data_IF_858235687950
#
_entry.id   IF_858235687950
#
_cell.length_a   1.000
_cell.length_b   1.000
_cell.length_c   1.000
_cell.angle_alpha   90.00
_cell.angle_beta   90.00
_cell.angle_gamma   90.00
#
_symmetry.space_group_name_H-M   'P 1'
#
loop_
_entity.id
_entity.type
_entity.pdbx_description
1 polymer ?
#
# COMPACT_ATOMS: atom_id res chain seq x y z
N UNK A 1 -10.19 -22.68 -5.42
CA UNK A 1 -8.76 -22.92 -5.05
C UNK A 1 -7.94 -21.56 -4.91
N UNK A 2 -7.45 -21.25 -6.70
CA UNK A 2 -6.47 -20.33 -6.95
C UNK A 2 -7.28 -18.85 -6.63
N UNK A 3 -8.02 -18.78 -7.22
CA UNK A 3 -8.69 -17.01 -6.39
C UNK A 3 -8.70 -17.02 -5.06
N UNK A 4 -9.04 -17.93 -3.89
CA UNK A 4 -8.69 -17.94 -2.57
C UNK A 4 -7.42 -17.47 -1.90
N UNK A 5 -6.06 -18.39 -2.76
CA UNK A 5 -4.94 -17.92 -2.83
C UNK A 5 -4.92 -16.86 -3.11
N UNK A 6 -4.93 -16.11 -4.29
CA UNK A 6 -4.91 -14.55 -4.39
C UNK A 6 -5.72 -13.78 -3.52
N UNK A 7 -6.33 -14.04 -2.69
CA UNK A 7 -7.08 -13.28 -1.79
C UNK A 7 -6.47 -13.03 -0.52
N UNK A 8 -5.94 -14.41 -0.08
CA UNK A 8 -5.34 -14.43 0.95
C UNK A 8 -4.02 -14.18 0.99
N UNK A 9 -3.18 -14.27 -0.22
CA UNK A 9 -1.72 -13.30 -0.65
C UNK A 9 -2.56 -11.37 -0.27
N UNK A 10 -3.28 -11.08 -0.99
CA UNK A 10 -3.69 -9.56 -0.97
C UNK A 10 -3.72 -9.45 0.58
N UNK A 11 -4.82 -10.07 1.25
CA UNK A 11 -4.71 -10.36 2.80
C UNK A 11 -3.65 -10.34 3.49
N UNK A 12 -2.79 -10.82 3.35
CA UNK A 12 -1.42 -11.12 4.19
C UNK A 12 -0.78 -9.86 3.77
N UNK A 13 -0.48 -9.36 2.79
CA UNK A 13 -0.08 -7.92 2.17
C UNK A 13 -0.24 -6.69 3.15
N UNK A 14 -1.72 -6.96 3.13
CA UNK A 14 -2.56 -5.70 3.93
C UNK A 14 -2.64 -5.95 5.58
N UNK A 15 -2.74 -6.82 5.98
CA UNK A 15 -2.38 -7.39 7.44
C UNK A 15 -0.74 -6.98 7.70
N UNK A 16 0.36 -7.32 6.98
CA UNK A 16 1.40 -6.51 7.60
C UNK A 16 1.85 -5.48 7.71
N UNK A 17 1.00 -4.41 6.49
CA UNK A 17 0.76 -2.79 6.32
C UNK A 17 0.49 -3.01 8.08
N UNK A 18 -0.78 -3.15 8.37
CA UNK A 18 -1.45 -3.14 9.85
C UNK A 18 -0.75 -3.47 10.53
N UNK A 19 0.24 -4.18 10.57
CA UNK A 19 0.98 -4.70 11.52
C UNK A 19 2.19 -3.85 11.88
N UNK A 20 2.54 -3.14 10.73
CA UNK A 20 3.25 -1.73 10.91
C UNK A 20 2.72 -0.37 11.64
N UNK A 21 1.30 -0.54 11.60
CA UNK A 21 0.91 0.52 12.37
C UNK A 21 0.18 -0.03 14.06
N UNK A 22 0.21 -1.15 14.31
CA UNK A 22 0.12 -2.09 15.39
C UNK A 22 1.53 -1.77 16.20
N UNK A 23 2.24 -1.98 15.93
CA UNK A 23 3.81 -2.61 16.00
C UNK A 23 4.43 -1.17 16.71
N UNK A 24 3.83 0.10 15.47
CA UNK A 24 4.68 1.34 16.00
C UNK A 24 3.41 2.19 17.24
N UNK A 25 1.92 2.08 16.93
CA UNK A 25 1.16 2.41 18.16
C UNK A 25 1.53 1.88 19.61
N UNK A 26 2.02 0.57 19.78
CA UNK A 26 2.43 -0.16 21.36
C UNK A 26 3.76 0.46 21.60
N UNK A 27 4.67 0.64 20.95
CA UNK A 27 5.82 1.13 20.76
C UNK A 27 6.14 2.75 21.04
N UNK A 28 4.83 3.27 20.56
CA UNK A 28 4.72 5.14 21.19
C UNK A 28 3.60 5.15 22.41
N UNK A 29 3.16 3.97 22.60
CA UNK A 29 2.19 3.76 23.81
C UNK A 29 0.80 4.30 23.51
N UNK A 30 0.17 3.94 22.36
CA UNK A 30 -1.10 4.11 22.11
C UNK A 30 -1.35 2.72 22.32
N UNK A 31 -2.45 2.28 22.87
CA UNK A 31 -3.14 1.77 23.36
C UNK A 31 -4.16 1.21 21.86
N UNK A 32 -4.12 -0.33 21.73
CA UNK A 32 -5.13 -0.70 20.19
C UNK A 32 -6.26 -1.75 20.73
N UNK A 33 -7.61 -1.61 20.71
CA UNK A 33 -8.49 -2.15 20.71
C UNK A 33 -8.45 -3.43 20.13
N UNK A 34 -8.47 -3.53 18.49
CA UNK A 34 -8.26 -4.64 18.13
C UNK A 34 -7.67 -4.86 16.77
N UNK A 35 -6.65 -5.80 16.40
CA UNK A 35 -6.09 -5.86 15.26
C UNK A 35 -7.20 -6.69 14.62
N UNK A 36 -7.37 -7.11 13.51
CA UNK A 36 -8.10 -7.86 12.92
C UNK A 36 -7.21 -8.15 10.94
N UNK A 37 -7.68 -9.77 10.77
CA UNK A 37 -7.23 -10.21 9.48
C UNK A 37 -8.41 -10.21 8.91
N UNK A 38 -8.38 -9.90 7.52
CA UNK A 38 -9.48 -9.72 6.45
C UNK A 38 -11.38 -8.94 7.28
N UNK A 39 -11.76 -8.55 6.83
CA UNK A 39 -13.17 -7.76 7.08
C UNK A 39 -14.33 -8.57 7.61
N UNK A 40 -15.35 -7.86 8.10
CA UNK A 40 -16.64 -8.74 7.90
C UNK A 40 -16.76 -9.43 9.06
N UNK A 41 -17.78 -9.73 9.63
CA UNK A 41 -18.35 -10.91 10.40
C UNK A 41 -17.10 -11.45 11.41
N UNK A 42 -17.22 -11.17 12.69
CA UNK A 42 -15.68 -12.05 13.56
C UNK A 42 -16.19 -13.53 13.31
N UNK A 43 -15.26 -14.06 13.00
CA UNK A 43 -15.12 -15.14 12.96
C UNK A 43 -14.60 -16.56 13.58
N UNK A 44 -13.73 -15.99 14.31
CA UNK A 44 -12.46 -16.14 15.68
C UNK A 44 -12.05 -14.79 16.26
N UNK A 45 -12.16 -14.50 17.81
CA UNK A 45 -11.53 -13.31 18.45
C UNK A 45 -10.94 -13.91 19.70
N UNK A 46 -9.89 -13.80 20.10
CA UNK A 46 -8.71 -13.92 21.15
C UNK A 46 -8.18 -12.90 21.59
N UNK A 47 -7.46 -12.90 22.51
CA UNK A 47 -7.07 -12.22 23.74
C UNK A 47 -7.70 -11.98 24.90
N UNK A 48 -6.86 -11.87 25.99
CA UNK A 48 -7.33 -11.53 27.50
C UNK A 48 -6.48 -10.53 27.97
N UNK A 49 -6.34 -9.42 27.10
CA UNK A 49 -5.63 -8.31 27.56
C UNK A 49 -5.95 -7.21 26.93
N UNK A 50 -5.20 -6.02 26.67
CA UNK A 50 -5.72 -4.36 26.20
C UNK A 50 -6.09 -4.89 24.63
N UNK A 51 -5.85 -5.89 24.01
CA UNK A 51 -5.70 -5.85 22.40
C UNK A 51 -6.48 -7.54 22.21
N UNK A 52 -8.09 -6.80 21.34
CA UNK A 52 -8.34 -8.12 21.14
C UNK A 52 -7.77 -8.66 19.37
N UNK A 53 -7.45 -9.47 19.12
CA UNK A 53 -7.02 -10.12 18.36
C UNK A 53 -8.26 -11.08 17.08
N UNK A 54 -8.57 -10.27 15.82
CA UNK A 54 -9.95 -11.04 15.61
C UNK A 54 -9.43 -11.56 13.76
N UNK A 55 -9.95 -12.73 13.69
CA UNK A 55 -10.18 -13.57 12.06
C UNK A 55 -11.75 -12.98 11.44
N UNK A 56 -11.49 -12.19 10.81
CA UNK A 56 -13.26 -12.35 9.67
C UNK A 56 -13.62 -12.73 8.89
N UNK A 57 -14.59 -12.83 8.70
CA UNK A 57 -15.21 -13.59 7.44
C UNK A 57 -14.67 -13.70 5.97
N UNK A 58 -13.80 -12.07 5.71
CA UNK A 58 -13.86 -11.97 4.18
C UNK A 58 -12.36 -11.82 4.04
N UNK A 59 -11.36 -12.82 3.64
CA UNK A 59 -9.92 -12.60 3.47
C UNK A 59 -9.25 -11.71 2.72
N UNK A 60 -9.97 -10.21 2.93
CA UNK A 60 -9.77 -9.25 1.90
C UNK A 60 -9.27 -8.15 3.00
N UNK A 61 -8.19 -7.33 3.60
CA UNK A 61 -7.54 -6.45 4.18
C UNK A 61 -7.51 -6.84 5.45
N UNK A 62 -7.56 -5.47 6.31
CA UNK A 62 -7.59 -6.00 7.57
C UNK A 62 -7.62 -4.91 8.03
N UNK A 63 -7.73 -4.38 9.50
CA UNK A 63 -7.78 -3.23 10.13
C UNK A 63 -7.04 -3.30 11.51
N UNK A 64 -6.27 -1.86 11.82
CA UNK A 64 -5.57 -1.90 13.45
C UNK A 64 -6.30 -0.84 14.10
N UNK A 65 -7.45 -1.04 15.12
CA UNK A 65 -8.24 -0.06 15.69
C UNK A 65 -7.50 0.30 17.04
N UNK A 66 -7.25 1.80 17.15
CA UNK A 66 -6.24 2.33 17.88
C UNK A 66 -7.07 3.30 18.62
N UNK A 67 -7.04 3.26 20.41
CA UNK A 67 -8.02 4.45 20.99
C UNK A 67 -7.48 5.68 20.26
N UNK A 68 -9.28 6.73 20.61
CA UNK A 68 -8.89 8.12 20.14
C UNK A 68 -8.07 8.05 19.01
N UNK A 69 -8.48 7.68 17.78
CA UNK A 69 -8.09 7.55 16.36
C UNK A 69 -9.20 8.09 15.54
N UNK A 70 -10.38 7.72 16.15
CA UNK A 70 -11.26 8.35 15.34
C UNK A 70 -12.73 8.31 16.79
N UNK A 71 -12.72 9.85 17.10
CA UNK A 71 -13.45 9.87 17.99
C UNK A 71 -15.16 9.69 18.43
N UNK A 72 -15.29 8.95 17.13
CA UNK A 72 -17.00 8.85 16.74
C UNK A 72 -17.08 6.63 16.66
N UNK A 73 -15.98 6.64 16.55
CA UNK A 73 -16.09 5.27 16.44
C UNK A 73 -16.65 4.53 17.38
N UNK A 74 -17.83 3.61 18.18
CA UNK A 74 -18.48 2.81 19.04
C UNK A 74 -17.42 2.08 19.50
N UNK A 75 -17.27 2.17 20.48
CA UNK A 75 -15.77 1.44 21.04
C UNK A 75 -16.37 0.10 21.54
N UNK A 76 -15.88 -1.40 20.65
CA UNK A 76 -16.77 -2.55 20.48
C UNK A 76 -17.21 -2.58 22.05
N UNK A 77 -16.97 -2.23 23.03
CA UNK A 77 -17.65 -2.27 24.69
C UNK A 77 -19.07 -1.92 24.56
N UNK A 78 -19.20 -0.95 23.33
CA UNK A 78 -20.93 -0.44 23.52
C UNK A 78 -21.77 -1.51 22.21
N UNK A 79 -21.29 -2.06 21.65
CA UNK A 79 -21.81 -3.51 20.74
C UNK A 79 -21.92 -4.60 21.13
N UNK A 80 -20.87 -5.10 22.45
CA UNK A 80 -20.78 -6.45 23.26
C UNK A 80 -21.10 -6.10 24.43
N UNK A 81 -21.54 -5.43 25.06
CA UNK A 81 -22.18 -5.44 26.29
C UNK A 81 -23.90 -5.90 26.78
N UNK A 82 -24.03 -6.70 26.34
CA UNK A 82 -24.72 -7.70 27.21
C UNK A 82 -25.51 -9.18 26.64
N UNK A 83 -24.28 -10.30 26.53
CA UNK A 83 -24.85 -11.42 26.51
C UNK A 83 -24.86 -11.93 27.66
N UNK A 84 -25.34 -12.03 28.79
CA UNK A 84 -24.98 -12.76 30.27
C UNK A 84 -25.74 -11.91 31.08
N UNK A 85 -26.94 -11.81 30.92
CA UNK A 85 -28.04 -11.93 32.55
C UNK A 85 -29.43 -11.52 32.01
N UNK A 86 -30.17 -11.88 31.23
CA UNK A 86 -31.80 -11.39 31.19
C UNK A 86 -31.91 -12.70 32.36
N UNK A 87 -32.34 -12.14 33.54
CA UNK A 87 -33.43 -13.00 34.73
C UNK A 87 -33.97 -11.88 34.04
N UNK A 88 -35.18 -12.76 33.59
CA UNK A 88 -36.70 -11.95 33.22
C UNK A 88 -37.89 -11.20 33.77
N UNK A 89 -37.85 -10.11 33.86
CA UNK A 89 -38.86 -9.07 34.23
C UNK A 89 -39.58 -8.91 32.67
N UNK A 90 -40.72 -9.50 32.11
CA UNK A 90 -41.71 -9.36 31.35
C UNK A 90 -42.20 -8.25 32.25
N UNK A 91 -41.62 -6.82 31.30
CA UNK A 91 -42.70 -5.89 31.35
C UNK A 91 -44.06 -5.74 30.81
N UNK A 92 -45.00 -6.54 31.49
CA UNK A 92 -46.01 -6.80 31.16
C UNK A 92 -47.17 -5.34 30.37
N UNK A 93 -47.24 -5.21 29.23
CA UNK A 93 -48.31 -4.17 29.03
C UNK A 93 -49.38 -4.59 28.77
N UNK A 94 -50.27 -4.31 29.85
CA UNK A 94 -51.83 -4.49 30.17
C UNK A 94 -52.46 -3.10 29.14
N UNK A 95 -53.35 -4.33 28.15
CA UNK A 95 -54.51 -3.39 27.04
C UNK A 95 -55.23 -4.21 27.86
N UNK A 96 -56.40 -2.89 28.29
CA UNK A 96 -57.62 -2.98 28.91
C UNK A 96 -58.41 -4.01 27.76
N UNK A 97 -58.97 -4.86 28.03
CA UNK A 97 -59.72 -5.86 27.48
C UNK A 97 -61.19 -5.52 27.15
N UNK A 98 -61.65 -4.31 27.55
CA UNK A 98 -62.55 -3.96 26.86
C UNK A 98 -62.85 -2.49 26.04
N UNK A 99 -61.81 -1.93 25.91
CA UNK A 99 -61.89 -0.32 25.19
C UNK A 99 -60.38 -0.60 24.50
N UNK A 100 -59.02 -1.51 24.59
CA UNK A 100 -58.42 -1.59 23.70
C UNK A 100 -57.27 -0.31 23.16
N UNK A 101 -57.50 0.42 24.86
CA UNK A 101 -56.54 1.70 25.22
C UNK A 101 -55.38 1.03 25.96
N UNK A 102 -54.05 1.55 25.58
CA UNK A 102 -53.26 1.25 26.33
C UNK A 102 -53.05 2.06 27.13
N UNK A 103 -52.49 1.32 28.49
CA UNK A 103 -52.37 2.15 29.39
C UNK A 103 -50.76 2.55 30.03
N UNK A 104 -50.60 3.53 29.93
CA UNK A 104 -48.89 3.78 30.51
C UNK A 104 -49.40 4.27 31.78
N UNK A 105 -48.37 3.84 32.66
CA UNK A 105 -48.13 4.17 34.19
C UNK A 105 -48.18 5.38 34.35
N UNK A 106 -48.41 6.18 35.34
CA UNK A 106 -48.66 7.63 35.54
C UNK A 106 -47.20 7.91 36.34
N UNK A 107 -46.51 9.30 35.74
CA UNK A 107 -45.73 9.50 36.31
C UNK A 107 -46.46 10.13 37.86
N UNK A 108 -45.38 9.74 39.01
CA UNK A 108 -45.97 10.11 40.75
C UNK A 108 -45.67 11.66 40.28
N UNK A 109 -46.09 12.63 40.25
CA UNK A 109 -45.60 14.21 40.23
C UNK A 109 -45.55 14.03 42.08
N UNK A 110 -44.68 14.40 42.91
CA UNK A 110 -44.45 14.24 44.48
C UNK A 110 -44.32 15.87 44.23
N UNK A 111 -45.22 16.38 45.21
CA UNK A 111 -45.30 17.59 45.92
C UNK A 111 -43.62 17.96 46.57
N UNK A 112 -43.49 19.33 46.82
CA UNK A 112 -42.35 19.86 47.75
C UNK A 112 -42.80 19.62 49.07
N UNK A 113 -41.50 19.26 49.87
CA UNK A 113 -41.39 20.10 50.74
C UNK A 113 -40.28 20.15 51.40
N UNK A 114 -39.25 21.09 51.62
CA UNK A 114 -38.31 21.84 52.12
C UNK A 114 -37.13 20.91 53.41
N UNK A 115 -35.64 21.14 53.14
CA UNK A 115 -34.33 21.52 53.87
C UNK A 115 -33.88 20.27 54.34
N UNK A 116 -33.09 20.14 53.76
CA UNK A 116 -31.29 19.54 54.23
C UNK A 116 -30.56 19.46 53.19
N UNK A 117 -29.72 21.13 53.79
CA UNK A 117 -28.40 20.82 52.69
C UNK A 117 -27.59 19.37 52.53
N UNK A 118 -26.91 19.15 51.66
CA UNK A 118 -25.43 18.51 51.50
C UNK A 118 -25.38 18.08 50.18
N UNK A 119 -24.65 19.21 49.79
CA UNK A 119 -24.34 19.24 48.27
C UNK A 119 -23.41 18.07 47.66
N UNK A 120 -24.16 17.97 47.68
CA UNK A 120 -23.07 16.13 46.64
C UNK A 120 -23.44 16.20 45.07
N UNK A 121 -22.38 17.37 45.11
CA UNK A 121 -22.01 17.33 43.32
C UNK A 121 -22.62 16.04 42.80
N UNK A 122 -23.12 16.58 41.79
CA UNK A 122 -23.33 15.58 40.28
C UNK A 122 -21.62 15.90 39.65
N UNK A 123 -20.83 15.13 40.26
CA UNK A 123 -19.54 14.80 39.69
C UNK A 123 -19.64 14.71 38.20
N UNK A 124 -20.20 15.57 37.00
CA UNK A 124 -19.85 15.22 35.64
C UNK A 124 -18.47 14.39 35.70
N UNK A 125 -18.66 12.81 35.63
CA UNK A 125 -17.25 12.45 34.96
C UNK A 125 -16.40 12.78 34.51
N UNK A 126 -15.31 13.76 34.74
CA UNK A 126 -14.51 14.34 33.96
C UNK A 126 -14.03 13.31 33.14
N UNK A 127 -13.39 13.03 31.48
CA UNK A 127 -12.92 12.13 30.89
C UNK A 127 -11.72 11.84 31.99
N UNK A 128 -11.51 10.61 32.24
CA UNK A 128 -10.49 10.20 32.89
C UNK A 128 -9.44 10.21 31.89
N UNK A 129 -8.42 11.33 31.50
CA UNK A 129 -7.07 11.55 30.52
C UNK A 129 -6.14 10.07 30.47
N UNK A 130 -7.38 9.59 29.19
CA UNK A 130 -6.98 7.99 28.90
C UNK A 130 -5.08 8.37 28.34
N UNK A 131 -4.34 8.03 29.34
CA UNK A 131 -2.86 8.25 28.97
C UNK A 131 -2.43 7.13 27.41
N UNK A 132 -3.26 6.52 26.70
CA UNK A 132 -3.51 5.17 26.09
C UNK A 132 -3.74 6.00 24.19
N UNK A 133 -4.48 6.93 24.39
CA UNK A 133 -5.37 7.69 23.21
C UNK A 133 -4.41 7.79 21.84
N UNK A 134 -4.71 7.56 21.13
CA UNK A 134 -3.60 8.36 19.71
C UNK A 134 -4.10 9.78 19.76
N UNK A 135 -4.82 10.58 19.63
CA UNK A 135 -5.48 12.05 19.55
C UNK A 135 -4.49 12.66 20.84
N UNK A 136 -4.15 12.08 22.25
CA UNK A 136 -3.62 12.84 23.07
C UNK A 136 -2.00 12.46 22.61
N UNK A 137 -1.44 12.00 22.18
CA UNK A 137 0.13 11.78 21.29
C UNK A 137 0.57 12.85 20.89
N UNK A 138 1.46 13.24 21.13
CA UNK A 138 2.47 14.69 20.36
C UNK A 138 2.43 13.71 19.02
N UNK A 139 2.46 15.48 18.07
CA UNK A 139 2.47 15.17 16.63
C UNK A 139 3.35 14.06 15.72
N UNK A 140 4.86 14.46 16.65
CA UNK A 140 5.37 13.62 16.09
C UNK A 140 5.69 11.83 16.15
N UNK A 141 5.04 11.33 17.03
CA UNK A 141 4.63 10.35 17.48
C UNK A 141 3.35 9.49 16.72
N UNK A 142 2.09 10.10 16.73
CA UNK A 142 1.19 10.11 15.56
C UNK A 142 1.57 9.93 14.10
N UNK A 143 2.80 10.99 13.62
CA UNK A 143 3.57 10.64 12.46
C UNK A 143 4.10 9.31 12.08
N UNK A 144 4.81 8.66 13.31
CA UNK A 144 5.60 7.65 13.17
C UNK A 144 4.74 6.68 13.29
N UNK A 145 3.45 6.62 13.97
CA UNK A 145 2.17 5.75 13.37
C UNK A 145 1.45 5.38 12.36
N UNK A 146 1.33 6.40 11.73
CA UNK A 146 0.80 7.04 10.21
C UNK A 146 1.61 6.41 9.48
N UNK A 147 2.75 6.59 9.58
CA UNK A 147 3.97 6.35 8.34
C UNK A 147 4.85 5.15 8.53
N UNK A 148 4.28 4.11 9.81
CA UNK A 148 4.81 2.55 10.46
C UNK A 148 4.46 1.65 9.04
N UNK A 149 3.03 1.82 8.48
CA UNK A 149 1.80 0.84 7.67
C UNK A 149 3.19 1.11 6.62
N UNK A 150 3.56 2.00 5.74
CA UNK A 150 3.94 2.49 4.86
C UNK A 150 5.68 2.14 4.77
N UNK A 151 6.47 1.74 5.92
CA UNK A 151 7.44 1.64 6.13
C UNK A 151 7.65 0.00 6.50
N UNK A 152 6.68 -0.59 6.54
CA UNK A 152 6.25 -2.12 6.93
C UNK A 152 6.39 -2.87 5.54
N UNK A 153 5.71 -2.06 4.63
CA UNK A 153 5.39 -2.61 3.07
C UNK A 153 7.04 -2.52 2.73
N UNK A 154 7.49 -1.63 2.43
CA UNK A 154 9.16 -1.20 2.02
C UNK A 154 9.61 -2.20 2.90
N UNK A 155 9.33 -2.35 4.12
CA UNK A 155 10.59 -3.64 4.55
C UNK A 155 10.21 -4.58 4.07
N UNK A 156 8.63 -5.07 4.10
CA UNK A 156 8.79 -6.73 3.55
C UNK A 156 8.84 -6.37 1.63
N UNK A 157 8.92 -6.05 1.02
CA UNK A 157 9.69 -5.54 -0.41
C UNK A 157 11.03 -5.83 -0.16
N UNK A 158 11.55 -5.18 0.93
CA UNK A 158 13.04 -4.86 0.75
C UNK A 158 13.12 -6.60 1.15
N UNK A 159 13.06 -7.33 2.15
CA UNK A 159 13.37 -8.84 2.61
C UNK A 159 12.61 -9.54 1.24
N UNK A 160 11.37 -9.29 0.66
CA UNK A 160 11.01 -10.39 -0.60
C UNK A 160 12.05 -9.81 -1.55
N UNK A 161 12.84 -9.04 -2.03
CA UNK A 161 14.33 -8.76 -2.95
C UNK A 161 15.18 -9.03 -2.46
N UNK A 162 15.77 -9.13 -1.01
CA UNK A 162 16.98 -10.05 -0.66
C UNK A 162 16.56 -11.78 -0.93
N UNK A 163 15.72 -12.06 -0.72
CA UNK A 163 14.82 -13.43 -0.74
C UNK A 163 15.10 -13.85 -2.38
N UNK A 164 14.84 -12.85 -3.15
CA UNK A 164 14.60 -13.31 -4.85
C UNK A 164 16.08 -13.23 -4.70
N UNK A 165 16.84 -12.21 -5.11
CA UNK A 165 17.95 -12.18 -5.64
C UNK A 165 19.29 -13.35 -4.97
N UNK A 166 19.09 -13.54 -3.77
CA UNK A 166 19.86 -14.24 -2.53
C UNK A 166 19.56 -15.82 -3.15
N UNK A 167 18.15 -16.10 -3.49
CA UNK A 167 17.67 -17.82 -3.26
C UNK A 167 17.06 -18.25 -5.21
N UNK A 168 16.49 -17.11 -5.31
CA UNK A 168 15.52 -17.40 -6.48
C UNK A 168 16.02 -16.83 -7.87
N UNK A 169 17.22 -16.24 -8.10
CA UNK A 169 17.46 -15.76 -9.15
C UNK A 169 18.59 -17.19 -10.45
N UNK A 170 18.34 -17.34 -11.31
CA UNK A 170 18.54 -18.52 -12.21
C UNK A 170 20.22 -17.86 -12.71
N UNK A 171 20.44 -18.96 -12.36
CA UNK A 171 22.31 -19.34 -12.82
C UNK A 171 21.94 -18.09 -14.20
N UNK A 172 23.62 -17.59 -14.89
CA UNK A 172 24.26 -17.81 -15.71
C UNK A 172 24.57 -19.17 -16.49
N UNK A 173 25.47 -19.39 -15.81
CA UNK A 173 25.93 -20.53 -16.73
C UNK A 173 25.89 -21.94 -15.54
N UNK A 174 26.67 -23.08 -16.11
CA UNK A 174 26.12 -24.40 -15.91
C UNK A 174 27.03 -24.97 -14.55
N UNK A 175 27.98 -23.40 -14.10
CA UNK A 175 28.93 -23.47 -12.74
C UNK A 175 28.05 -22.73 -11.44
N UNK A 176 26.98 -22.75 -11.94
CA UNK A 176 26.24 -21.83 -10.92
C UNK A 176 26.06 -20.44 -10.28
N UNK A 177 27.18 -19.79 -11.23
CA UNK A 177 27.02 -18.04 -11.13
C UNK A 177 25.83 -17.82 -11.25
N UNK A 178 25.38 -17.02 -10.54
CA UNK A 178 24.66 -15.93 -10.64
C UNK A 178 24.70 -14.28 -10.64
N UNK A 179 24.57 -13.50 -11.94
CA UNK A 179 25.05 -12.28 -12.22
C UNK A 179 24.09 -11.12 -12.11
N UNK A 180 24.28 -9.99 -11.55
CA UNK A 180 23.32 -8.96 -11.58
C UNK A 180 23.27 -8.60 -12.55
N UNK A 181 22.53 -8.10 -13.09
CA UNK A 181 22.60 -6.97 -14.39
C UNK A 181 22.74 -5.16 -13.92
N UNK A 182 23.63 -4.69 -14.43
CA UNK A 182 23.52 -3.32 -14.46
C UNK A 182 23.34 -2.65 -15.37
N UNK A 183 23.80 -1.44 -15.55
CA UNK A 183 23.24 -0.17 -16.58
C UNK A 183 24.51 0.04 -17.26
N UNK A 184 25.20 -0.59 -17.55
CA UNK A 184 27.19 -0.87 -17.68
C UNK A 184 27.12 -1.56 -19.00
N UNK A 185 27.37 -0.68 -20.33
CA UNK A 185 27.34 -1.43 -21.31
C UNK A 185 28.64 -2.24 -21.31
N UNK A 186 28.60 -3.61 -21.85
CA UNK A 186 29.17 -4.94 -21.80
C UNK A 186 30.14 -5.02 -22.84
N UNK A 187 28.63 -4.86 -23.99
CA UNK A 187 29.28 -5.03 -25.18
C UNK A 187 28.43 -4.38 -26.28
N UNK A 188 28.70 -3.50 -27.22
CA UNK A 188 27.83 -3.00 -28.20
C UNK A 188 28.21 -3.17 -29.72
N UNK A 189 27.49 -3.87 -30.39
CA UNK A 189 27.69 -4.02 -32.26
C UNK A 189 28.13 -2.79 -32.42
N UNK A 190 29.19 -2.61 -33.44
CA UNK A 190 29.83 -1.78 -34.07
C UNK A 190 28.55 -0.80 -35.42
N UNK A 191 28.15 -2.05 -35.85
CA UNK A 191 27.06 -1.49 -37.04
C UNK A 191 25.48 -1.11 -36.52
N UNK A 192 26.05 -0.54 -35.86
CA UNK A 192 24.41 -0.78 -34.91
C UNK A 192 23.79 1.12 -34.75
N UNK A 193 22.55 1.44 -35.11
CA UNK A 193 22.25 2.90 -34.64
C UNK A 193 22.85 3.32 -33.28
N UNK A 194 22.64 2.46 -32.17
CA UNK A 194 23.06 3.28 -31.16
C UNK A 194 24.61 3.38 -31.38
N UNK A 195 25.72 2.53 -31.54
CA UNK A 195 27.14 3.12 -31.61
C UNK A 195 27.26 3.80 -33.01
N UNK A 196 26.30 4.28 -33.83
CA UNK A 196 26.55 5.62 -34.64
C UNK A 196 26.03 6.91 -34.13
N UNK A 197 25.38 6.33 -32.97
CA UNK A 197 24.67 7.86 -32.36
C UNK A 197 25.77 7.91 -31.07
N UNK A 198 27.22 7.44 -31.05
CA UNK A 198 27.42 8.01 -29.58
C UNK A 198 27.91 7.05 -29.07
N UNK A 199 26.93 5.95 -28.62
CA UNK A 199 27.14 5.23 -27.31
C UNK A 199 28.35 4.13 -27.31
N UNK A 200 28.85 3.88 -26.41
CA UNK A 200 30.01 2.97 -26.31
C UNK A 200 30.17 2.11 -25.17
N UNK A 201 30.87 0.77 -25.66
CA UNK A 201 30.88 -0.26 -24.60
C UNK A 201 31.69 0.34 -23.20
N UNK A 202 31.69 0.11 -22.04
CA UNK A 202 32.31 0.95 -21.23
C UNK A 202 31.15 1.62 -20.25
N UNK A 203 30.20 2.85 -21.36
CA UNK A 203 29.43 3.22 -20.91
C UNK A 203 28.47 3.03 -19.83
N UNK A 204 28.32 3.65 -18.73
CA UNK A 204 27.23 3.84 -17.34
C UNK A 204 26.20 4.16 -18.02
N UNK A 205 25.04 4.23 -17.65
CA UNK A 205 23.79 4.75 -18.69
C UNK A 205 23.38 5.20 -17.12
N UNK A 206 22.91 6.44 -16.68
CA UNK A 206 22.22 6.81 -15.89
C UNK A 206 20.84 7.68 -15.61
N UNK A 207 20.88 8.05 -16.83
CA UNK A 207 19.20 8.48 -17.18
C UNK A 207 19.17 8.22 -19.00
N UNK A 208 17.71 8.13 -19.29
CA UNK A 208 17.28 7.86 -20.63
C UNK A 208 16.02 9.07 -20.55
N UNK A 209 15.78 10.06 -21.21
CA UNK A 209 15.04 11.07 -21.36
C UNK A 209 14.35 11.90 -20.47
N UNK A 210 15.46 12.30 -20.00
CA UNK A 210 15.85 13.13 -18.49
C UNK A 210 15.56 11.96 -17.02
N UNK A 211 15.09 10.94 -17.37
CA UNK A 211 14.19 10.03 -16.30
C UNK A 211 15.67 9.29 -15.63
N UNK A 212 16.34 9.37 -14.86
CA UNK A 212 16.84 8.48 -13.45
C UNK A 212 16.64 6.91 -13.85
N UNK A 213 17.94 6.32 -14.41
CA UNK A 213 17.87 4.82 -14.26
C UNK A 213 19.13 4.22 -13.28
N UNK A 214 18.45 3.54 -12.57
CA UNK A 214 18.87 3.23 -11.36
C UNK A 214 19.24 1.23 -11.52
N UNK A 215 18.68 0.23 -12.60
CA UNK A 215 18.43 -1.03 -12.59
C UNK A 215 18.30 -0.96 -14.19
N UNK A 216 18.96 -2.30 -14.29
CA UNK A 216 18.13 -2.96 -16.02
C UNK A 216 16.91 -2.75 -15.96
N UNK A 217 15.82 -3.05 -15.03
CA UNK A 217 14.32 -2.98 -15.43
C UNK A 217 14.26 -1.17 -15.59
N UNK A 218 14.85 -0.37 -15.29
CA UNK A 218 14.33 0.77 -15.34
C UNK A 218 14.94 1.68 -16.89
N UNK A 219 15.99 1.03 -17.19
CA UNK A 219 16.27 0.67 -18.45
C UNK A 219 15.38 0.55 -19.54
N UNK A 220 15.23 -0.88 -19.31
CA UNK A 220 13.98 -1.59 -20.10
C UNK A 220 12.63 -0.75 -20.18
N UNK A 221 12.33 -0.20 -19.13
CA UNK A 221 10.83 0.60 -18.98
C UNK A 221 10.98 1.58 -19.64
N UNK A 222 11.95 2.38 -19.81
CA UNK A 222 12.50 3.64 -20.58
C UNK A 222 12.41 3.55 -22.09
N UNK A 223 12.97 2.44 -22.26
CA UNK A 223 13.07 2.21 -23.82
C UNK A 223 11.91 1.38 -24.26
N UNK A 224 10.96 1.05 -24.01
CA UNK A 224 9.67 0.29 -24.11
C UNK A 224 8.56 1.19 -24.40
N UNK A 225 8.57 2.46 -23.10
CA UNK A 225 7.89 3.56 -23.61
C UNK A 225 8.14 4.77 -24.67
N UNK A 226 8.96 4.35 -25.31
CA UNK A 226 9.27 5.62 -26.61
C UNK A 226 9.33 4.99 -27.72
N UNK A 227 8.17 5.65 -28.38
CA UNK A 227 7.41 5.16 -29.55
C UNK A 227 8.47 5.57 -30.65
N UNK A 228 9.25 6.68 -30.54
CA UNK A 228 10.26 7.27 -31.52
C UNK A 228 11.32 6.64 -32.02
N UNK A 229 12.07 5.99 -30.43
CA UNK A 229 13.19 5.30 -31.00
C UNK A 229 14.31 6.02 -31.07
N UNK A 230 14.57 7.08 -30.26
CA UNK A 230 15.44 8.32 -30.65
C UNK A 230 15.22 8.93 -29.07
N UNK A 231 16.74 8.03 -28.27
CA UNK A 231 16.26 8.20 -26.19
C UNK A 231 17.71 9.75 -26.53
N UNK A 232 17.12 10.69 -25.92
CA UNK A 232 18.13 11.40 -24.98
C UNK A 232 19.07 10.25 -23.88
N UNK A 233 20.08 9.97 -23.90
CA UNK A 233 20.78 9.38 -22.61
C UNK A 233 21.59 10.29 -22.09
N UNK A 234 22.16 10.40 -21.00
CA UNK A 234 23.24 10.24 -20.17
C UNK A 234 24.13 9.38 -19.68
N UNK A 235 25.17 9.36 -20.53
CA UNK A 235 26.18 7.99 -20.20
C UNK A 235 27.25 8.44 -19.09
N UNK A 236 27.73 7.80 -18.06
CA UNK A 236 29.33 7.57 -17.39
C UNK A 236 29.75 7.14 -18.31
N UNK A 237 31.46 7.76 -19.13
CA UNK A 237 31.91 7.47 -19.73
C UNK A 237 33.58 7.61 -18.76
N UNK A 238 34.49 6.65 -19.27
CA UNK A 238 35.72 6.69 -18.17
C UNK A 238 36.67 7.42 -19.74
N UNK A 239 37.05 8.15 -19.70
CA UNK A 239 38.05 8.66 -20.83
C UNK A 239 39.42 9.42 -19.94
N UNK A 240 40.34 9.01 -20.42
CA UNK A 240 42.07 9.08 -20.08
C UNK A 240 42.24 8.78 -18.66
N UNK A 241 40.96 7.44 -17.83
CA UNK A 241 41.29 7.34 -16.72
C UNK A 241 40.35 8.10 -15.66
N UNK A 242 39.46 9.57 -16.19
CA UNK A 242 38.67 10.16 -15.61
C UNK A 242 37.02 9.74 -15.98
N UNK A 243 36.07 9.46 -14.92
CA UNK A 243 34.80 9.64 -15.20
C UNK A 243 33.95 11.08 -15.53
N UNK A 244 33.59 11.13 -16.51
CA UNK A 244 32.67 12.02 -17.19
C UNK A 244 31.23 12.02 -17.54
N UNK A 245 30.59 12.63 -17.27
CA UNK A 245 29.13 12.64 -17.95
C UNK A 245 29.38 13.72 -19.46
N UNK A 246 28.62 12.30 -20.31
CA UNK A 246 28.31 12.54 -21.43
C UNK A 246 26.81 12.34 -22.09
N UNK A 247 26.50 13.27 -22.29
CA UNK A 247 24.91 13.37 -22.58
C UNK A 247 24.80 13.35 -24.21
N UNK A 248 23.86 11.97 -24.54
CA UNK A 248 24.23 11.73 -25.93
C UNK A 248 22.47 12.28 -26.43
N UNK A 249 22.37 13.19 -27.32
CA UNK A 249 20.49 13.91 -27.51
C UNK A 249 19.73 12.93 -28.57
N UNK A 250 20.42 12.13 -29.13
CA UNK A 250 19.44 11.16 -29.96
C UNK A 250 19.84 10.07 -29.86
N UNK A 251 20.49 9.08 -28.87
CA UNK A 251 20.23 7.83 -29.15
C UNK A 251 19.43 6.71 -30.24
N UNK A 252 20.12 6.84 -31.46
CA UNK A 252 18.84 5.70 -32.20
C UNK A 252 19.12 4.20 -31.83
N UNK A 253 17.93 3.33 -31.97
CA UNK A 253 17.88 1.91 -31.48
C UNK A 253 16.94 1.43 -32.65
N UNK A 254 17.30 0.14 -32.90
CA UNK A 254 16.60 -0.78 -34.60
C UNK A 254 14.97 -0.82 -33.77
N UNK A 255 14.11 -0.33 -34.44
CA UNK A 255 12.68 -0.58 -33.66
C UNK A 255 12.26 -2.13 -34.22
N UNK A 256 11.60 -3.32 -33.65
CA UNK A 256 10.79 -4.56 -34.20
C UNK A 256 9.63 -4.16 -33.44
N UNK A 257 9.04 -4.96 -34.87
CA UNK A 257 7.44 -5.36 -34.79
C UNK A 257 7.41 -6.66 -33.74
N UNK A 258 6.54 -6.87 -33.25
CA UNK A 258 6.01 -8.00 -32.30
C UNK A 258 4.88 -8.66 -33.10
N UNK A 259 5.07 -9.30 -34.23
CA UNK A 259 4.29 -10.11 -35.44
C UNK A 259 2.73 -10.59 -34.20
N UNK A 260 2.93 -10.88 -33.34
CA UNK A 260 1.54 -11.67 -32.67
C UNK A 260 0.95 -10.37 -32.06
N UNK A 261 1.23 -9.23 -31.68
CA UNK A 261 0.62 -8.40 -30.82
C UNK A 261 0.48 -6.95 -31.46
N UNK A 262 1.46 -6.83 -32.55
CA UNK A 262 1.23 -5.82 -33.83
C UNK A 262 2.20 -4.41 -32.74
N UNK A 263 2.86 -4.87 -31.85
CA UNK A 263 3.36 -3.92 -31.01
C UNK A 263 5.05 -3.56 -31.25
N UNK A 264 5.30 -2.42 -31.76
CA UNK A 264 6.71 -1.93 -31.57
C UNK A 264 7.36 -1.78 -30.21
N UNK A 265 8.43 -2.30 -30.15
CA UNK A 265 9.31 -1.98 -29.37
C UNK A 265 10.81 -2.02 -29.79
N UNK A 266 11.59 -1.58 -29.09
CA UNK A 266 13.44 -0.97 -29.34
C UNK A 266 14.31 -2.49 -28.93
N UNK A 267 15.13 -2.83 -30.01
CA UNK A 267 16.08 -3.96 -30.21
C UNK A 267 16.78 -3.54 -29.40
N UNK A 268 17.45 -3.84 -28.00
CA UNK A 268 18.88 -3.97 -27.00
C UNK A 268 19.66 -4.06 -28.37
N UNK A 269 20.69 -2.94 -28.97
CA UNK A 269 21.91 -3.58 -29.78
C UNK A 269 22.63 -3.43 -28.86
N UNK A 270 23.08 -3.50 -27.63
CA UNK A 270 24.02 -4.17 -26.45
C UNK A 270 23.60 -4.85 -25.48
N UNK A 271 24.35 -5.57 -24.71
CA UNK A 271 24.36 -6.32 -23.70
C UNK A 271 24.97 -5.69 -22.13
N UNK A 272 24.42 -5.84 -21.60
CA UNK A 272 24.60 -5.05 -20.26
C UNK A 272 25.74 -6.01 -19.43
N UNK A 273 26.69 -5.38 -18.66
CA UNK A 273 27.75 -6.19 -17.54
C UNK A 273 26.55 -6.26 -16.40
N UNK A 274 27.30 -7.66 -15.91
CA UNK A 274 26.58 -8.72 -15.03
C UNK A 274 27.51 -8.45 -13.68
N UNK A 275 27.26 -8.20 -12.33
CA UNK A 275 28.35 -8.49 -11.51
C UNK A 275 27.85 -9.65 -10.61
N UNK A 276 29.12 -10.61 -10.84
CA UNK A 276 29.11 -11.89 -9.67
C UNK A 276 28.30 -11.22 -8.62
N UNK A 277 27.38 -12.08 -8.18
CA UNK A 277 26.42 -12.58 -6.91
C UNK A 277 27.49 -12.59 -5.93
N UNK A 278 27.43 -11.80 -4.65
CA UNK A 278 27.97 -11.84 -3.32
C UNK A 278 27.12 -11.58 -2.29
N UNK A 279 27.30 -11.97 -1.15
CA UNK A 279 26.71 -11.65 0.24
C UNK A 279 26.13 -9.93 0.10
N UNK A 280 27.06 -8.92 -0.04
CA UNK A 280 27.35 -8.43 0.46
C UNK A 280 26.14 -7.45 -0.97
N UNK A 281 26.42 -7.91 -2.38
CA UNK A 281 25.90 -7.35 -3.51
C UNK A 281 24.34 -7.35 -3.65
N UNK A 282 23.90 -8.93 -2.83
CA UNK A 282 22.52 -9.03 -2.62
C UNK A 282 22.07 -8.11 -2.37
N UNK A 283 22.16 -7.74 -1.15
CA UNK A 283 21.76 -6.20 -0.59
C UNK A 283 21.59 -5.19 -0.62
N UNK A 284 22.45 -4.95 -1.75
CA UNK A 284 22.81 -3.48 -2.50
C UNK A 284 21.67 -3.67 -3.84
N UNK A 285 21.48 -4.40 -4.23
CA UNK A 285 20.83 -5.21 -5.45
C UNK A 285 19.56 -4.88 -5.36
N UNK A 286 19.15 -5.42 -3.36
CA UNK A 286 17.69 -5.39 -3.27
C UNK A 286 17.31 -3.98 -3.13
N UNK A 287 18.57 -3.28 -2.21
CA UNK A 287 17.82 -1.33 -2.43
C UNK A 287 17.44 -1.10 -3.38
N UNK A 288 18.34 -1.12 -4.29
CA UNK A 288 18.42 -0.45 -5.59
C UNK A 288 16.98 -0.98 -6.23
N UNK A 289 16.86 -2.07 -6.87
CA UNK A 289 15.32 -2.70 -7.53
C UNK A 289 13.92 -1.98 -6.61
N UNK A 290 14.23 -1.86 -5.08
CA UNK A 290 13.59 -1.54 -3.91
C UNK A 290 12.74 0.14 -4.42
N UNK A 291 14.33 0.70 -4.74
CA UNK A 291 13.88 2.14 -5.22
C UNK A 291 13.35 2.50 -6.71
N UNK A 292 13.67 1.59 -7.51
CA UNK A 292 13.81 1.48 -8.76
C UNK A 292 11.74 0.95 -8.66
N UNK A 293 12.02 0.27 -8.51
CA UNK A 293 10.36 0.01 -7.98
C UNK A 293 9.26 0.83 -7.76
N UNK A 294 9.75 1.60 -6.57
CA UNK A 294 9.24 2.81 -5.66
C UNK A 294 9.05 4.16 -6.98
N UNK A 295 10.08 4.18 -7.43
CA UNK A 295 10.46 5.22 -8.28
C UNK A 295 9.25 5.04 -9.95
N UNK A 296 9.15 3.92 -10.01
CA UNK A 296 8.17 3.65 -11.28
C UNK A 296 6.80 3.59 -10.61
N UNK A 297 6.37 2.84 -9.98
CA UNK A 297 4.70 3.45 -8.98
C UNK A 297 4.73 4.92 -9.00
N UNK A 298 5.84 5.58 -8.28
CA UNK A 298 5.34 7.10 -7.90
C UNK A 298 5.52 7.72 -9.74
N UNK A 299 5.57 7.79 -10.70
CA UNK A 299 5.97 8.29 -12.28
C UNK A 299 5.07 7.62 -12.40
N UNK A 300 4.58 6.46 -12.61
CA UNK A 300 3.13 5.75 -13.49
C UNK A 300 2.14 6.88 -12.58
N UNK A 301 2.36 6.90 -11.76
CA UNK A 301 1.26 8.28 -11.22
C UNK A 301 1.00 9.29 -11.57
N UNK A 302 2.30 10.38 -11.69
CA UNK A 302 2.24 11.00 -12.32
C UNK A 302 2.13 10.73 -13.52
N UNK A 303 1.93 10.24 -14.22
CA UNK A 303 2.02 10.16 -16.04
C UNK A 303 0.47 9.59 -15.75
N UNK A 304 -0.34 8.93 -15.03
CA UNK A 304 -1.74 9.65 -15.35
C UNK A 304 -2.29 10.48 -14.92
N UNK A 305 -1.87 11.41 -13.77
CA UNK A 305 -2.43 12.67 -13.59
C UNK A 305 -2.22 13.31 -14.95
N UNK A 306 -1.29 13.02 -15.56
CA UNK A 306 -0.82 13.71 -17.10
C UNK A 306 -1.66 13.69 -18.36
N UNK A 307 -2.44 12.60 -17.91
CA UNK A 307 -2.93 12.28 -19.08
C UNK A 307 -2.81 11.22 -19.72
N UNK A 308 -1.24 11.00 -20.13
CA UNK A 308 0.00 9.87 -20.94
C UNK A 308 -1.11 8.30 -20.83
N UNK A 309 -1.79 8.42 -20.17
CA UNK A 309 -2.69 6.45 -19.93
C UNK A 309 -4.11 7.14 -19.66
N UNK A 310 -4.71 6.23 -20.23
CA UNK A 310 -6.31 5.95 -20.08
C UNK A 310 -7.02 5.69 -19.79
N UNK A 311 -8.29 5.36 -18.78
CA UNK A 311 -8.87 4.50 -17.54
C UNK A 311 -8.69 2.85 -18.15
N UNK A 312 -9.01 3.04 -19.41
CA UNK A 312 -8.83 1.56 -20.16
C UNK A 312 -7.16 0.35 -20.36
N UNK A 313 -6.21 1.45 -19.37
CA UNK A 313 -5.17 0.92 -19.26
C UNK A 313 -4.36 0.48 -17.71
N UNK A 314 -5.42 1.36 -16.55
CA UNK A 314 -5.66 0.57 -15.50
C UNK A 314 -6.29 -0.63 -15.56
N UNK A 315 -5.55 -1.08 -14.20
CA UNK A 315 -6.05 -2.47 -14.03
C UNK A 315 -6.54 -2.24 -12.36
N UNK A 316 -8.00 -2.80 -12.46
CA UNK A 316 -8.54 -2.61 -11.36
C UNK A 316 -8.73 -3.52 -10.31
N UNK A 317 -10.13 -4.03 -9.67
CA UNK A 317 -9.87 -5.14 -8.50
C UNK A 317 -10.04 -6.62 -9.24
N UNK A 318 -10.44 -6.77 -10.26
CA UNK A 318 -10.86 -7.88 -10.79
C UNK A 318 -9.69 -8.18 -11.85
N UNK A 319 -8.92 -6.96 -12.24
CA UNK A 319 -7.63 -7.23 -13.39
C UNK A 319 -6.78 -7.88 -12.25
N UNK A 320 -6.77 -7.19 -11.21
CA UNK A 320 -5.29 -7.50 -10.32
C UNK A 320 -5.39 -8.98 -10.04
N UNK A 321 -6.61 -9.28 -9.43
CA UNK A 321 -6.83 -10.78 -8.75
C UNK A 321 -6.78 -11.71 -9.99
N UNK A 322 -7.10 -11.28 -11.15
CA UNK A 322 -7.07 -12.16 -12.70
C UNK A 322 -5.38 -12.58 -12.37
N UNK A 323 -4.52 -11.21 -12.60
CA UNK A 323 -3.08 -11.49 -12.77
C UNK A 323 -2.47 -12.57 -11.85
N UNK A 324 -3.13 -12.30 -10.54
CA UNK A 324 -2.52 -13.16 -9.26
C UNK A 324 -2.84 -14.38 -9.48
N UNK A 325 -3.97 -14.67 -9.81
CA UNK A 325 -4.83 -16.12 -10.15
C UNK A 325 -3.72 -16.47 -10.95
N UNK A 326 -3.34 -16.35 -11.49
CA UNK A 326 -2.88 -17.03 -13.17
C UNK A 326 -1.44 -17.25 -12.56
N UNK A 327 -0.91 -15.99 -11.40
CA UNK A 327 0.76 -16.74 -11.21
C UNK A 327 0.96 -17.70 -10.06
N UNK A 328 -0.06 -17.43 -9.21
CA UNK A 328 -0.67 -18.05 -7.74
C UNK A 328 -0.51 -19.30 -8.87
N UNK A 329 -1.42 -19.85 -9.93
CA UNK A 329 -1.44 -20.69 -10.73
C UNK A 329 -0.19 -21.71 -11.14
N UNK A 330 0.51 -20.76 -11.23
CA UNK A 330 1.85 -21.25 -11.99
C UNK A 330 3.25 -21.79 -10.59
N UNK A 331 2.73 -21.32 -9.32
CA UNK A 331 4.23 -21.05 -8.10
C UNK A 331 4.25 -22.30 -7.73
N UNK A 332 3.82 -23.94 -8.01
CA UNK A 332 4.37 -24.68 -7.89
C UNK A 332 5.96 -25.00 -9.24
N UNK A 333 5.79 -24.08 -10.12
CA UNK A 333 7.38 -23.59 -10.74
C UNK A 333 8.22 -23.15 -10.39
N UNK A 334 9.59 -23.55 -10.64
CA UNK A 334 11.12 -22.60 -10.38
C UNK A 334 10.50 -20.75 -11.28
N UNK A 335 10.37 -20.76 -12.38
CA UNK A 335 10.05 -20.15 -12.73
C UNK A 335 8.70 -19.38 -12.05
N UNK A 336 7.33 -19.64 -11.91
CA UNK A 336 6.28 -19.24 -11.45
C UNK A 336 6.40 -18.84 -9.79
N UNK A 337 7.39 -19.51 -9.23
CA UNK A 337 7.60 -18.50 -7.89
C UNK A 337 8.48 -17.79 -7.86
N UNK A 338 9.51 -17.24 -8.74
CA UNK A 338 10.37 -16.38 -9.30
C UNK A 338 9.10 -15.24 -9.28
N UNK A 339 7.76 -15.70 -10.29
CA UNK A 339 7.12 -14.21 -10.65
C UNK A 339 6.34 -14.09 -9.89
N UNK A 340 5.83 -15.03 -8.51
CA UNK A 340 5.06 -14.41 -7.44
C UNK A 340 5.57 -13.76 -6.73
N UNK A 341 6.85 -13.85 -6.23
CA UNK A 341 7.51 -12.83 -5.38
C UNK A 341 8.03 -11.75 -5.64
N UNK A 342 7.92 -11.87 -6.93
CA UNK A 342 8.14 -10.02 -7.31
C UNK A 342 7.36 -9.66 -8.01
N UNK A 343 5.94 -10.10 -8.63
CA UNK A 343 4.55 -9.39 -8.12
C UNK A 343 4.57 -9.21 -6.51
N UNK A 344 4.81 -9.88 -5.65
CA UNK A 344 4.29 -9.70 -4.48
C UNK A 344 4.85 -8.18 -3.70
N UNK A 345 6.64 -8.03 -4.57
CA UNK A 345 7.27 -7.06 -3.98
C UNK A 345 6.76 -5.64 -4.85
N UNK A 346 6.10 -6.40 -6.18
CA UNK A 346 5.41 -4.89 -7.06
C UNK A 346 4.01 -4.42 -6.22
N UNK A 347 3.17 -5.92 -5.10
CA UNK A 347 2.62 -4.95 -4.76
C UNK A 347 2.46 -4.36 -3.66
N UNK A 348 3.06 -4.75 -2.74
CA UNK A 348 3.61 -4.56 -1.72
C UNK A 348 4.43 -2.85 -1.86
N UNK A 349 5.19 -2.88 -2.70
CA UNK A 349 5.83 -1.17 -2.56
C UNK A 349 4.78 -0.24 -3.06
N UNK A 350 3.54 -0.97 -4.37
CA UNK A 350 2.58 0.08 -4.40
C UNK A 350 1.74 0.30 -3.30
N UNK A 351 1.45 -0.92 -2.39
CA UNK A 351 0.76 -0.46 -1.45
C UNK A 351 1.40 0.22 -0.52
N UNK A 352 2.32 0.78 -0.16
CA UNK A 352 2.94 1.63 -0.10
C UNK A 352 3.12 2.79 0.32
N UNK A 353 4.01 3.23 -1.68
CA UNK A 353 3.92 4.53 -2.41
C UNK A 353 2.60 4.89 -2.06
N UNK A 354 1.39 4.36 -2.70
CA UNK A 354 -0.03 4.39 -2.70
C UNK A 354 -0.69 5.24 -1.28
N UNK A 355 -0.41 4.57 -0.48
CA UNK A 355 -0.70 4.87 1.04
C UNK A 355 -0.04 6.05 1.53
N UNK A 356 1.17 6.55 0.80
CA UNK A 356 1.81 7.70 0.99
C UNK A 356 1.21 9.02 0.36
N UNK A 357 0.05 8.70 -0.53
CA UNK A 357 -0.20 9.68 -1.08
C UNK A 357 -1.35 11.13 -0.46
N UNK A 358 -1.57 11.81 -0.64
CA UNK A 358 -2.08 13.00 0.07
C UNK A 358 -3.84 13.05 -0.51
N UNK A 359 -4.13 11.57 -0.74
CA UNK A 359 -5.13 11.29 -0.51
C UNK A 359 -6.23 10.97 0.19
N UNK A 360 -8.04 11.16 0.75
CA UNK A 360 -8.50 11.31 2.01
C UNK A 360 -8.60 9.58 1.97
N UNK A 361 -9.07 9.30 2.82
CA UNK A 361 -8.85 7.74 3.17
C UNK A 361 -8.02 7.38 3.09
N UNK A 362 -6.28 7.53 2.85
CA UNK A 362 -5.21 6.90 2.88
C UNK A 362 -4.06 7.37 4.03
N UNK A 363 -3.35 6.85 4.45
CA UNK A 363 -2.52 7.38 5.37
C UNK A 363 -2.35 8.57 5.37
N UNK A 364 -1.54 8.94 3.64
CA UNK A 364 -1.00 9.68 3.68
C UNK A 364 -1.86 11.33 3.77
N UNK A 365 -3.48 10.85 3.57
CA UNK A 365 -4.22 11.82 3.71
C UNK A 365 -4.59 12.26 5.12
N UNK A 366 -4.13 11.42 6.18
CA UNK A 366 -3.99 11.64 7.71
C UNK A 366 -2.14 12.69 7.71
N UNK A 367 -1.78 11.98 7.22
CA UNK A 367 -0.14 12.35 7.82
C UNK A 367 -0.17 14.02 7.00
N UNK A 368 -0.62 14.34 6.06
CA UNK A 368 -0.92 15.95 5.66
C UNK A 368 -1.92 16.52 6.77
N UNK A 369 -3.00 16.34 7.64
CA UNK A 369 -3.47 16.74 8.59
C UNK A 369 -2.52 17.29 9.68
N UNK A 370 -1.66 15.98 10.23
CA UNK A 370 -0.41 15.79 11.13
C UNK A 370 0.32 16.72 11.03
N UNK A 371 0.95 16.93 9.62
CA UNK A 371 2.36 17.81 9.32
C UNK A 371 1.63 19.16 9.48
N UNK A 372 0.24 19.57 8.53
CA UNK A 372 -0.72 20.95 9.17
C UNK A 372 -0.50 21.19 10.83
N UNK A 373 -0.97 20.45 11.68
CA UNK A 373 -1.27 20.47 12.91
C UNK A 373 0.49 20.63 13.55
N UNK A 374 1.20 20.33 13.24
CA UNK A 374 2.72 20.04 13.87
C UNK A 374 3.56 21.63 13.35
N UNK A 375 2.94 22.51 12.08
CA UNK A 375 3.54 23.80 11.67
C UNK A 375 2.50 24.50 12.21
N UNK A 376 1.63 24.53 12.38
CA UNK A 376 0.48 25.44 12.75
C UNK A 376 0.56 25.07 14.10
N UNK A 377 0.49 24.81 14.84
CA UNK A 377 0.36 24.13 16.30
C UNK A 377 -0.97 24.13 16.78
N UNK A 378 -2.06 24.10 15.97
CA UNK A 378 -3.16 23.83 16.29
C UNK A 378 -3.65 22.58 15.68
N UNK A 379 -4.88 21.83 16.74
CA UNK A 379 -5.16 20.91 15.94
C UNK A 379 -6.47 21.15 15.16
N UNK A 380 -6.28 20.24 14.07
CA UNK A 380 -7.42 19.94 12.82
C UNK A 380 -8.69 19.99 13.53
N UNK A 381 -9.87 20.35 13.30
CA UNK A 381 -10.83 19.67 13.91
C UNK A 381 -11.69 18.53 13.45
N UNK A 382 -11.85 17.47 14.65
CA UNK A 382 -11.89 16.01 13.59
C UNK A 382 -13.32 16.11 12.87
N UNK A 383 -13.92 16.59 13.00
CA UNK A 383 -15.06 16.81 12.32
C UNK A 383 -14.70 17.09 10.63
N UNK A 384 -13.91 18.33 10.46
CA UNK A 384 -13.54 18.42 9.19
C UNK A 384 -12.52 17.11 8.72
N UNK A 385 -11.82 16.88 9.60
CA UNK A 385 -11.13 15.65 8.96
C UNK A 385 -12.08 14.66 8.74
N UNK A 386 -12.89 14.18 9.88
CA UNK A 386 -14.04 13.08 9.42
C UNK A 386 -14.78 13.25 7.89
N UNK A 387 -15.24 14.62 7.60
CA UNK A 387 -15.79 15.01 6.83
C UNK A 387 -14.77 14.68 5.40
N UNK A 388 -13.57 15.01 5.20
CA UNK A 388 -12.80 14.96 4.00
C UNK A 388 -12.31 13.83 3.61
N UNK A 389 -12.50 13.16 4.98
CA UNK A 389 -12.10 11.18 4.71
C UNK A 389 -13.10 10.95 3.95
N UNK A 390 -14.09 10.94 4.58
CA UNK A 390 -15.52 10.49 3.99
C UNK A 390 -15.85 10.84 2.36
N UNK A 391 -15.47 11.79 2.27
CA UNK A 391 -15.87 12.54 0.58
C UNK A 391 -14.61 11.77 -0.48
N UNK A 392 -13.35 11.59 0.14
CA UNK A 392 -12.31 10.59 -0.35
C UNK A 392 -12.50 9.81 -0.60
N UNK A 393 -13.24 8.95 0.37
CA UNK A 393 -13.74 7.47 0.16
C UNK A 393 -14.64 6.94 -0.60
N UNK A 394 -15.69 8.22 -0.65
CA UNK A 394 -17.00 7.83 -1.28
C UNK A 394 -15.96 8.15 -3.44
N UNK A 395 -15.24 9.47 -3.23
CA UNK A 395 -14.59 9.80 -4.80
C UNK A 395 -14.03 8.65 -4.83
N UNK A 396 -13.24 7.17 -4.37
CA UNK A 396 -12.53 6.32 -4.25
C UNK A 396 -13.04 5.42 -4.78
N UNK A 397 -14.30 4.62 -3.98
CA UNK A 397 -15.32 3.78 -4.36
C UNK A 397 -15.96 4.27 -5.68
N UNK A 398 -16.23 5.31 -6.25
CA UNK A 398 -16.93 5.57 -7.44
C UNK A 398 -15.47 5.33 -8.60
N UNK A 399 -14.25 5.69 -7.95
CA UNK A 399 -13.50 5.47 -9.02
C UNK A 399 -13.38 4.05 -9.51
N UNK A 400 -13.33 3.10 -8.64
CA UNK A 400 -12.98 1.67 -8.12
C UNK A 400 -14.20 1.21 -8.52
N UNK A 401 -15.21 1.81 -9.07
CA UNK A 401 -16.66 1.47 -9.52
C UNK A 401 -16.17 1.33 -11.42
N UNK A 402 -15.47 2.62 -11.33
CA UNK A 402 -15.47 2.55 -13.06
C UNK A 402 -14.58 2.15 -13.40
N UNK A 403 -13.46 1.81 -12.67
CA UNK A 403 -12.37 0.87 -13.23
C UNK A 403 -12.93 -0.49 -13.30
N UNK A 404 -13.06 -0.75 -12.29
CA UNK A 404 -13.70 -2.75 -12.18
C UNK A 404 -15.02 -2.38 -13.11
N UNK A 405 -15.98 -1.53 -13.41
CA UNK A 405 -16.50 -1.92 -15.07
C UNK A 405 -15.77 -1.88 -16.18
N UNK A 406 -14.83 -1.21 -16.36
CA UNK A 406 -13.67 -1.14 -17.22
C UNK A 406 -12.91 -2.87 -17.65
N UNK A 407 -12.90 -3.18 -16.33
CA UNK A 407 -12.07 -4.96 -16.14
C UNK A 407 -13.21 -5.69 -16.55
N UNK A 408 -14.25 -5.58 -16.11
CA UNK A 408 -15.36 -6.79 -16.84
C UNK A 408 -15.78 -6.20 -18.03
N UNK A 409 -16.12 -5.25 -18.60
CA UNK A 409 -15.81 -4.46 -20.17
C UNK A 409 -15.19 -5.34 -21.51
N UNK A 410 -13.36 -5.28 -20.50
CA UNK A 410 -12.53 -6.07 -21.87
C UNK A 410 -12.52 -7.46 -21.63
N UNK A 411 -13.42 -7.49 -20.56
CA UNK A 411 -13.82 -9.84 -20.91
C UNK A 411 -14.98 -10.00 -21.89
N UNK A 412 -15.55 -9.21 -22.38
CA UNK A 412 -16.70 -9.28 -23.47
C UNK A 412 -16.00 -8.79 -24.52
N UNK A 413 -15.38 -7.70 -24.91
CA UNK A 413 -14.64 -7.30 -25.94
C UNK A 413 -13.69 -8.32 -26.75
#
# INVERSE_FOLDING_TARGET
MKILGALLLLSLLVTIHEFGHFLAARLMGVRVNEFAIGMGPKLLSWGKGETVYSLRAFPVGGFCAMEGEDEEAPTPQALGGNAGRHDADEEQIAVDAATGEVIFPAEDVGTADAAGEDAAASAAAKPTSRSGSFAEKKVWRRIVIVVAGVVMNLVLGYVLLVVYYGFLQKPYDDKGTVLFPTTTIARLKEDTPAYRSGLRPGDTILSVNGRRVLTDTDLSMEMQNDPDGKLQMVVRRTVDGQKQKVTLDAVEFTQKTDEKTGRTYLSYDFIVLGIERTFGNTFVQAARQEVSVATVVWRSLVDIVRGRYGLNDLSGPVGTVQVITEVVGKANTFEGLQTLVMMMVMITVNLGVFNLLPLPALDGGRLVFLLIEGVTRKKVPAKFEGIVHLVGLVLLMLLMLVVTYSDISKFFA
#
